data_IF_008512910334
#
_entry.id   IF_008512910334
#
_cell.length_a   1.000
_cell.length_b   1.000
_cell.length_c   1.000
_cell.angle_alpha   90.00
_cell.angle_beta   90.00
_cell.angle_gamma   90.00
#
_symmetry.space_group_name_H-M   'P 1'
#
loop_
_entity.id
_entity.type
_entity.pdbx_description
1 polymer ?
#
# COMPACT_ATOMS: atom_id res chain seq x y z
N UNK A 1 -26.61 32.19 -8.13
CA UNK A 1 -26.42 32.59 -6.83
C UNK A 1 -26.33 31.10 -5.73
N UNK A 2 -25.77 30.57 -6.05
CA UNK A 2 -25.46 29.16 -5.05
C UNK A 2 -24.21 29.01 -4.05
N UNK A 3 -23.84 29.02 -3.43
CA UNK A 3 -23.01 28.79 -2.27
C UNK A 3 -23.06 27.74 -2.02
N UNK A 4 -22.36 26.47 -2.91
CA UNK A 4 -21.69 25.42 -1.95
C UNK A 4 -20.67 25.38 -0.87
N UNK A 5 -21.16 24.79 0.38
CA UNK A 5 -20.45 25.43 1.61
C UNK A 5 -20.16 23.91 2.01
N UNK A 6 -19.22 23.46 2.15
CA UNK A 6 -18.50 22.38 2.21
C UNK A 6 -18.02 21.16 1.20
N UNK A 7 -16.34 21.01 0.54
CA UNK A 7 -15.60 20.46 0.03
C UNK A 7 -14.59 20.76 0.27
N UNK A 8 -13.89 20.22 1.19
CA UNK A 8 -12.13 20.30 1.50
C UNK A 8 -12.27 19.58 3.30
N UNK A 9 -12.77 18.12 2.98
CA UNK A 9 -12.35 17.24 4.08
C UNK A 9 -10.96 16.17 3.49
N UNK A 10 -9.91 16.67 3.53
CA UNK A 10 -8.40 15.34 3.05
C UNK A 10 -8.73 14.71 4.82
N UNK A 11 -8.11 13.70 4.49
CA UNK A 11 -7.52 12.33 5.87
C UNK A 11 -6.98 12.81 6.51
N UNK A 12 -6.18 13.91 6.46
CA UNK A 12 -4.91 14.71 7.42
C UNK A 12 -5.86 15.46 8.50
N UNK A 13 -7.48 15.23 8.45
CA UNK A 13 -7.75 16.54 9.79
C UNK A 13 -7.87 15.54 10.90
N UNK A 14 -7.71 14.02 10.79
CA UNK A 14 -7.68 13.21 12.12
C UNK A 14 -6.51 13.19 13.05
N UNK A 15 -5.40 13.82 12.52
CA UNK A 15 -4.26 13.64 13.30
C UNK A 15 -3.88 14.90 14.17
N UNK A 16 -4.89 15.64 14.32
CA UNK A 16 -4.56 17.10 15.02
C UNK A 16 -6.20 16.58 16.23
N UNK A 17 -5.45 16.40 17.22
CA UNK A 17 -6.25 16.16 18.39
C UNK A 17 -7.11 17.07 19.25
N UNK A 18 -8.64 16.96 19.16
CA UNK A 18 -9.40 17.97 19.59
C UNK A 18 -10.30 17.09 20.32
N UNK A 19 -10.55 16.57 21.81
CA UNK A 19 -10.65 15.11 22.15
C UNK A 19 -12.13 15.34 22.38
N UNK A 20 -12.41 14.19 22.62
CA UNK A 20 -13.17 13.70 23.95
C UNK A 20 -13.40 12.07 24.18
N UNK A 21 -13.20 11.86 25.29
CA UNK A 21 -13.24 10.96 26.33
C UNK A 21 -13.98 9.81 26.37
N UNK A 22 -13.73 8.23 26.50
CA UNK A 22 -14.48 6.99 27.29
C UNK A 22 -14.06 5.77 26.87
N UNK A 23 -12.65 5.64 26.99
CA UNK A 23 -12.86 4.43 28.92
C UNK A 23 -13.42 2.83 28.11
N UNK A 24 -12.85 1.99 28.57
CA UNK A 24 -13.28 0.61 29.29
C UNK A 24 -14.11 -0.30 28.47
N UNK A 25 -13.57 -1.45 28.17
CA UNK A 25 -12.95 -2.39 29.07
C UNK A 25 -12.64 -3.87 28.39
N UNK A 26 -11.80 -5.02 29.28
CA UNK A 26 -11.49 -6.34 28.83
C UNK A 26 -12.20 -7.25 29.38
N UNK A 27 -12.40 -8.71 29.52
CA UNK A 27 -11.96 -9.51 29.94
C UNK A 27 -11.58 -10.60 29.08
N UNK A 28 -10.04 -11.50 29.67
CA UNK A 28 -9.85 -13.14 30.37
C UNK A 28 -10.43 -13.78 29.76
N UNK A 29 -9.93 -15.07 29.37
CA UNK A 29 -9.92 -16.28 29.98
C UNK A 29 -10.49 -17.44 29.76
N UNK A 30 -9.26 -18.89 30.08
CA UNK A 30 -9.93 -20.22 30.17
C UNK A 30 -10.37 -21.13 29.27
N UNK A 31 -10.06 -22.61 29.16
CA UNK A 31 -8.61 -23.43 29.36
C UNK A 31 -9.20 -24.55 29.17
N UNK A 32 -8.31 -25.81 29.54
CA UNK A 32 -8.65 -27.59 29.90
C UNK A 32 -7.76 -28.19 28.30
N UNK A 33 -7.26 -29.00 29.32
CA UNK A 33 -6.22 -30.15 28.53
C UNK A 33 -6.92 -31.41 27.66
N UNK A 34 -6.98 -32.03 27.61
CA UNK A 34 -5.75 -33.74 27.70
C UNK A 34 -5.67 -34.36 26.05
N UNK A 35 -4.49 -34.74 26.30
CA UNK A 35 -3.96 -36.22 26.37
C UNK A 35 -5.07 -37.19 25.59
N UNK A 36 -4.60 -38.38 23.96
CA UNK A 36 -2.74 -39.30 24.37
C UNK A 36 -3.38 -40.17 23.43
N UNK A 37 -2.38 -41.03 22.40
CA UNK A 37 -2.17 -42.20 22.02
C UNK A 37 -1.83 -42.58 20.28
N UNK A 38 -0.90 -42.10 19.86
CA UNK A 38 -0.33 -43.29 19.12
C UNK A 38 -0.55 -44.03 17.74
N UNK A 39 -0.15 -43.77 16.70
CA UNK A 39 0.53 -44.56 15.81
C UNK A 39 -0.20 -45.59 14.53
N UNK A 40 -0.31 -45.02 13.63
CA UNK A 40 0.35 -46.28 12.57
C UNK A 40 0.73 -45.65 10.86
N UNK A 41 2.21 -45.91 10.91
CA UNK A 41 2.56 -45.58 9.27
C UNK A 41 1.73 -46.37 8.18
N UNK A 42 1.25 -46.15 6.95
CA UNK A 42 1.59 -46.76 5.66
C UNK A 42 1.60 -45.84 4.77
N UNK A 43 2.59 -46.22 3.93
CA UNK A 43 2.81 -45.25 2.53
C UNK A 43 1.67 -45.20 1.21
N UNK A 44 1.58 -44.43 0.71
CA UNK A 44 2.04 -44.07 -0.75
C UNK A 44 1.82 -43.28 -1.55
N UNK A 45 2.85 -42.71 -2.25
CA UNK A 45 2.84 -41.91 -3.67
C UNK A 45 1.47 -41.29 -3.51
N UNK A 46 1.38 -39.48 -3.44
CA UNK A 46 1.00 -39.27 -4.26
C UNK A 46 1.27 -37.73 -4.43
N UNK A 47 1.68 -37.58 -5.83
CA UNK A 47 2.17 -36.12 -6.07
C UNK A 47 1.01 -35.13 -6.33
N UNK A 48 1.68 -34.08 -6.16
CA UNK A 48 0.63 -32.36 -6.22
C UNK A 48 -0.38 -32.59 -5.27
N UNK A 49 -0.44 -32.39 -3.98
CA UNK A 49 -0.48 -31.37 -3.30
C UNK A 49 0.28 -30.20 -2.72
N UNK A 50 0.27 -29.47 -4.12
CA UNK A 50 0.88 -27.58 -3.96
C UNK A 50 -0.30 -27.40 -3.51
N UNK A 51 -1.13 -27.09 -2.25
CA UNK A 51 -1.80 -26.20 -1.40
C UNK A 51 -2.08 -25.45 -2.61
N UNK A 52 -3.28 -25.66 -3.45
CA UNK A 52 -4.19 -24.30 -4.02
C UNK A 52 -4.73 -23.44 -3.28
N UNK A 53 -4.18 -23.16 -1.68
CA UNK A 53 -4.82 -22.46 -1.01
C UNK A 53 -3.34 -21.24 -1.17
N UNK A 54 -2.27 -21.24 -1.83
CA UNK A 54 -1.01 -19.96 -1.99
C UNK A 54 -1.44 -19.53 -3.23
N UNK A 55 -2.28 -19.79 -4.11
CA UNK A 55 -2.72 -18.73 -5.43
C UNK A 55 -3.39 -17.56 -4.52
N UNK A 56 -2.84 -17.09 -3.38
CA UNK A 56 -3.69 -15.92 -2.43
C UNK A 56 -3.86 -14.78 -3.60
N UNK A 57 -5.61 -14.69 -3.31
CA UNK A 57 -6.04 -14.20 -4.43
C UNK A 57 -5.98 -13.12 -5.25
N UNK A 58 -4.83 -13.12 -6.05
CA UNK A 58 -4.57 -12.10 -7.34
C UNK A 58 -5.67 -11.30 -7.54
N UNK A 59 -5.72 -9.57 -7.72
CA UNK A 59 -6.66 -9.20 -8.18
C UNK A 59 -6.72 -9.40 -9.71
N UNK A 60 -8.27 -9.16 -10.34
CA UNK A 60 -9.04 -9.10 -10.67
C UNK A 60 -8.59 -8.12 -11.68
N UNK A 61 -8.31 -8.42 -13.06
CA UNK A 61 -8.10 -7.29 -14.22
C UNK A 61 -9.06 -6.17 -13.86
N UNK A 62 -10.55 -6.44 -13.73
CA UNK A 62 -11.11 -5.60 -13.63
C UNK A 62 -11.25 -4.64 -12.27
N UNK A 63 -11.02 -5.25 -10.94
CA UNK A 63 -10.72 -4.72 -9.87
C UNK A 63 -9.28 -3.67 -9.78
N UNK A 64 -8.45 -4.25 -10.38
CA UNK A 64 -7.36 -3.13 -11.34
C UNK A 64 -7.34 -2.22 -11.96
N UNK A 65 -8.29 -2.16 -12.38
CA UNK A 65 -9.00 -1.17 -13.38
C UNK A 65 -9.59 -0.24 -12.53
N UNK A 66 -10.72 -0.77 -11.86
CA UNK A 66 -11.70 0.30 -10.84
C UNK A 66 -10.12 0.83 -9.70
N UNK A 67 -9.89 0.44 -9.07
CA UNK A 67 -8.54 0.80 -8.63
C UNK A 67 -7.32 2.12 -8.75
N UNK A 68 -7.44 1.99 -10.32
CA UNK A 68 -6.32 2.89 -10.82
C UNK A 68 -7.31 4.01 -11.16
N UNK A 69 -8.48 3.71 -11.70
CA UNK A 69 -9.21 4.86 -11.91
C UNK A 69 -9.74 5.55 -10.45
N UNK A 70 -10.09 4.99 -9.66
CA UNK A 70 -10.00 5.66 -8.14
C UNK A 70 -8.91 6.76 -7.68
N UNK A 71 -7.75 6.15 -7.33
CA UNK A 71 -6.42 6.33 -7.38
C UNK A 71 -6.28 7.66 -8.14
N UNK A 72 -6.12 7.52 -9.43
CA UNK A 72 -5.96 8.83 -10.71
C UNK A 72 -6.90 9.80 -10.05
N UNK A 73 -8.07 9.85 -9.62
CA UNK A 73 -8.44 11.08 -9.23
C UNK A 73 -7.84 11.76 -7.66
N UNK A 74 -6.93 10.83 -7.23
CA UNK A 74 -6.42 11.64 -6.46
C UNK A 74 -5.01 11.98 -6.76
N UNK A 75 -4.85 11.65 -7.79
CA UNK A 75 -3.26 11.53 -8.15
C UNK A 75 -2.75 13.18 -8.50
N UNK A 76 -2.08 13.91 -7.73
CA UNK A 76 -1.40 15.29 -7.81
C UNK A 76 -1.12 16.03 -9.17
N UNK A 77 -1.37 16.70 -8.96
CA UNK A 77 -1.05 17.76 -10.73
C UNK A 77 0.41 17.58 -11.29
N UNK A 78 1.05 17.03 -10.35
CA UNK A 78 2.86 17.51 -10.39
C UNK A 78 2.77 16.24 -11.48
N UNK A 79 2.37 14.88 -10.77
CA UNK A 79 2.58 13.67 -12.12
C UNK A 79 1.85 13.56 -12.88
N UNK A 80 0.71 14.21 -12.87
CA UNK A 80 -0.32 14.41 -14.52
C UNK A 80 0.42 15.41 -15.39
N UNK A 81 1.73 16.06 -14.70
CA UNK A 81 1.91 17.44 -15.71
C UNK A 81 3.03 16.52 -16.47
N UNK A 82 3.80 15.52 -15.27
CA UNK A 82 4.95 14.81 -15.96
C UNK A 82 4.32 13.63 -17.23
N UNK A 83 3.01 12.82 -16.50
CA UNK A 83 2.78 12.01 -17.81
C UNK A 83 1.05 12.64 -18.67
N UNK A 84 1.30 13.32 -19.60
CA UNK A 84 0.41 14.08 -19.88
C UNK A 84 -0.57 13.07 -20.63
N UNK A 85 -0.07 12.31 -21.00
CA UNK A 85 -0.97 10.80 -21.46
C UNK A 85 -1.44 9.93 -19.90
N UNK A 86 -2.65 9.38 -19.72
CA UNK A 86 -3.16 8.56 -18.59
C UNK A 86 -1.98 7.17 -18.85
N UNK A 87 -2.23 7.00 -19.79
CA UNK A 87 -1.24 5.51 -20.20
C UNK A 87 -0.58 5.28 -19.50
N UNK A 88 0.88 5.63 -19.47
CA UNK A 88 2.31 5.31 -18.75
C UNK A 88 1.79 5.17 -17.04
N UNK A 89 1.04 6.19 -16.63
CA UNK A 89 0.45 6.71 -15.14
C UNK A 89 -0.25 5.36 -14.47
N UNK A 90 -1.27 5.07 -15.66
CA UNK A 90 -2.68 3.73 -15.11
C UNK A 90 -1.88 2.74 -14.92
N UNK A 91 -0.16 2.31 -15.86
CA UNK A 91 0.35 1.30 -15.58
C UNK A 91 1.20 1.19 -14.64
N UNK A 92 1.55 2.53 -14.07
CA UNK A 92 2.15 2.56 -12.92
C UNK A 92 1.42 2.42 -11.56
N UNK A 93 0.31 2.70 -11.82
CA UNK A 93 -0.68 2.66 -10.80
C UNK A 93 -1.72 0.78 -10.60
N UNK A 94 -1.22 0.57 -11.90
CA UNK A 94 -1.70 -0.68 -11.87
C UNK A 94 -0.61 -1.88 -11.55
N UNK A 95 0.59 -1.31 -11.45
CA UNK A 95 1.59 -2.34 -11.00
C UNK A 95 1.45 -1.98 -9.41
N UNK A 96 1.15 -0.89 -8.91
CA UNK A 96 1.26 -1.05 -7.68
C UNK A 96 -0.32 -1.81 -6.85
N UNK A 97 -1.33 -1.76 -7.95
CA UNK A 97 -2.58 -2.02 -7.89
C UNK A 97 -2.00 -3.80 -7.22
N UNK A 98 -1.71 -4.24 -8.29
CA UNK A 98 -1.41 -5.72 -8.47
C UNK A 98 -0.23 -6.91 -7.77
N UNK A 99 0.38 -5.67 -6.88
CA UNK A 99 1.32 -6.02 -6.03
C UNK A 99 1.40 -5.34 -4.48
N UNK A 100 0.26 -5.43 -4.28
CA UNK A 100 -0.08 -5.95 -2.95
C UNK A 100 -1.41 -6.51 -2.66
N UNK A 101 -1.68 -7.19 -1.25
CA UNK A 101 -2.79 -8.35 -1.27
C UNK A 101 -4.08 -7.44 -1.68
N UNK A 102 -4.83 -8.18 -1.78
CA UNK A 102 -6.43 -7.49 -2.60
C UNK A 102 -6.84 -6.69 -1.42
N UNK A 103 -7.20 -7.56 -0.39
CA UNK A 103 -7.60 -6.60 0.63
C UNK A 103 -7.19 -5.27 1.45
N UNK A 104 -6.15 -4.92 0.99
CA UNK A 104 -5.23 -3.93 1.48
C UNK A 104 -5.67 -2.92 0.34
N UNK A 105 -5.35 -1.56 0.56
CA UNK A 105 -5.06 -0.40 -0.28
C UNK A 105 -4.29 0.89 0.49
N UNK A 106 -2.81 0.67 -0.37
CA UNK A 106 -1.82 1.72 -0.26
C UNK A 106 -2.12 3.08 0.14
N UNK A 107 -3.07 3.42 -0.62
CA UNK A 107 -3.72 4.45 -0.95
C UNK A 107 -4.55 5.57 -0.41
N UNK A 108 -5.98 4.78 -0.17
CA UNK A 108 -7.33 4.97 0.17
C UNK A 108 -7.70 4.55 1.41
N UNK A 109 -6.85 3.17 2.21
CA UNK A 109 -6.44 2.16 3.02
C UNK A 109 -6.91 3.15 4.45
N UNK A 110 -7.42 2.38 5.46
CA UNK A 110 -6.82 2.51 6.82
C UNK A 110 -5.55 2.99 7.20
N UNK A 111 -5.17 3.59 8.35
CA UNK A 111 -3.53 4.55 8.73
C UNK A 111 -3.01 3.34 9.45
N UNK A 112 -4.12 2.03 9.98
CA UNK A 112 -3.16 0.97 11.24
C UNK A 112 -3.02 0.28 10.69
N UNK A 113 -3.11 -0.50 9.66
CA UNK A 113 -2.50 -1.83 8.95
C UNK A 113 -1.64 -1.76 8.03
N UNK A 114 -0.64 -2.18 7.71
CA UNK A 114 0.01 -2.12 7.12
C UNK A 114 0.16 -2.65 5.79
N UNK A 115 0.11 -2.46 4.74
CA UNK A 115 0.03 -2.82 3.11
C UNK A 115 1.23 -3.46 2.96
N UNK A 116 1.39 -4.59 2.88
CA UNK A 116 2.70 -5.38 2.25
C UNK A 116 3.58 -5.70 0.76
N UNK A 117 4.25 -4.94 0.36
CA UNK A 117 4.67 -5.04 -0.76
C UNK A 117 4.67 -6.45 -1.28
N UNK A 118 4.87 -7.12 -2.44
CA UNK A 118 4.83 -8.13 -2.67
C UNK A 118 5.64 -8.15 -3.95
N UNK A 119 6.15 -7.66 -4.77
CA UNK A 119 6.69 -7.34 -5.49
C UNK A 119 8.34 -7.04 -5.94
N UNK A 120 8.99 -6.68 -6.52
CA UNK A 120 10.62 -6.37 -6.50
C UNK A 120 10.99 -5.51 -5.16
N UNK A 121 12.35 -6.06 -5.19
CA UNK A 121 13.16 -5.82 -4.03
C UNK A 121 14.65 -4.96 -4.46
N UNK A 122 14.99 -4.02 -4.08
CA UNK A 122 16.55 -3.96 -4.33
C UNK A 122 16.91 -3.18 -2.67
N UNK A 123 18.05 -4.14 -2.42
CA UNK A 123 18.60 -3.38 -0.98
C UNK A 123 17.49 -3.47 0.08
N UNK A 124 16.61 -4.65 -0.21
CA UNK A 124 15.61 -5.22 0.86
C UNK A 124 14.61 -3.84 1.11
N UNK A 125 14.24 -3.11 0.24
CA UNK A 125 13.90 -2.17 -0.20
C UNK A 125 12.37 -2.43 -1.72
N UNK A 126 11.06 -2.32 -1.00
CA UNK A 126 9.85 -1.79 -2.38
C UNK A 126 10.56 -0.98 -3.53
N UNK A 127 10.86 -1.75 -4.48
CA UNK A 127 11.35 -1.06 -5.91
C UNK A 127 9.78 -1.28 -6.95
N UNK A 128 9.50 -0.63 -8.22
CA UNK A 128 9.16 -0.55 -8.91
C UNK A 128 9.40 0.37 -10.34
N UNK A 129 9.26 -0.54 -11.53
CA UNK A 129 9.68 0.33 -12.51
C UNK A 129 8.79 1.17 -13.22
N UNK A 130 9.90 2.24 -14.24
CA UNK A 130 9.07 3.75 -14.21
C UNK A 130 9.59 4.25 -15.95
N UNK A 131 9.21 3.65 -16.59
CA UNK A 131 9.03 4.55 -18.16
C UNK A 131 8.94 6.11 -17.83
N UNK A 132 9.82 6.74 -17.80
CA UNK A 132 9.91 8.21 -18.03
C UNK A 132 9.67 8.95 -18.99
N UNK A 133 8.70 9.93 -19.28
CA UNK A 133 8.54 10.47 -20.62
C UNK A 133 9.85 10.56 -22.18
N UNK A 134 10.68 11.03 -21.25
CA UNK A 134 12.00 11.47 -21.77
C UNK A 134 13.27 10.73 -21.31
N UNK A 135 12.89 9.31 -20.76
CA UNK A 135 14.21 8.27 -20.43
C UNK A 135 13.10 6.99 -21.82
N UNK A 136 14.01 6.84 -22.38
CA UNK A 136 13.93 5.25 -23.07
C UNK A 136 14.16 3.77 -22.59
N UNK A 137 14.86 3.95 -21.35
CA UNK A 137 15.15 3.61 -20.00
C UNK A 137 14.28 3.13 -19.14
N UNK A 138 13.79 1.89 -18.56
CA UNK A 138 12.99 1.80 -17.92
C UNK A 138 13.96 2.08 -16.40
N UNK A 139 13.23 2.85 -15.87
CA UNK A 139 14.06 3.28 -14.27
C UNK A 139 13.32 2.62 -13.12
N UNK A 140 14.24 2.29 -12.39
CA UNK A 140 13.76 1.77 -11.06
C UNK A 140 13.45 2.81 -10.10
N UNK A 141 12.36 2.95 -9.20
CA UNK A 141 12.36 3.89 -8.04
C UNK A 141 12.12 2.85 -6.64
N UNK A 142 11.62 3.47 -5.79
CA UNK A 142 11.20 2.86 -4.52
C UNK A 142 9.95 3.18 -4.49
N UNK A 143 8.95 2.45 -3.92
CA UNK A 143 7.64 2.45 -4.07
C UNK A 143 6.92 3.26 -3.35
N UNK A 144 7.45 3.59 -2.19
CA UNK A 144 7.02 4.72 -1.18
C UNK A 144 7.42 6.34 -1.37
N UNK A 145 8.59 6.42 -2.54
CA UNK A 145 9.04 7.77 -3.54
C UNK A 145 8.01 8.13 -4.26
N UNK A 146 7.34 6.89 -5.15
CA UNK A 146 6.47 6.90 -6.03
C UNK A 146 5.27 7.11 -5.66
N UNK A 147 4.87 6.53 -4.22
CA UNK A 147 3.79 7.06 -3.41
C UNK A 147 3.34 8.58 -3.46
N UNK A 148 4.60 9.05 -2.20
CA UNK A 148 4.82 10.57 -1.96
C UNK A 148 4.96 11.41 -3.45
N UNK A 149 5.36 10.83 -4.82
CA UNK A 149 5.24 11.35 -5.69
C UNK A 149 3.89 11.65 -6.42
N UNK A 150 3.07 10.58 -6.82
CA UNK A 150 1.80 10.06 -6.90
C UNK A 150 1.06 10.97 -5.55
N UNK A 151 1.24 11.21 -4.75
CA UNK A 151 -0.55 11.61 -3.56
C UNK A 151 0.02 12.64 -2.58
N UNK A 152 1.20 12.88 -2.28
CA UNK A 152 1.56 13.57 -1.63
C UNK A 152 0.68 15.33 -1.56
N UNK A 153 0.25 15.94 -0.95
CA UNK A 153 -0.03 17.45 -0.85
C UNK A 153 1.46 18.21 -1.59
N UNK A 154 1.64 19.35 -1.73
CA UNK A 154 2.35 20.23 -2.01
C UNK A 154 3.45 20.48 -0.81
N UNK A 155 3.43 21.20 0.38
CA UNK A 155 3.59 20.89 1.35
C UNK A 155 4.53 19.80 1.83
N UNK A 156 3.74 18.53 2.05
CA UNK A 156 4.59 17.12 2.54
C UNK A 156 5.18 16.70 1.59
N UNK A 157 5.19 16.87 0.11
CA UNK A 157 6.25 16.68 -0.71
C UNK A 157 7.46 17.04 -1.05
N UNK A 158 7.20 18.76 -0.48
CA UNK A 158 8.55 19.24 -0.16
C UNK A 158 9.69 18.99 1.05
N UNK A 159 8.40 18.83 1.87
CA UNK A 159 9.59 18.30 3.63
C UNK A 159 9.95 17.26 3.80
N UNK A 160 9.31 16.02 2.42
CA UNK A 160 10.08 14.55 2.43
C UNK A 160 11.35 14.87 1.17
N UNK A 161 10.78 15.41 0.16
CA UNK A 161 11.75 15.36 -1.41
C UNK A 161 13.08 16.09 -1.16
N UNK A 162 13.84 16.75 0.15
CA UNK A 162 15.01 17.32 0.81
C UNK A 162 15.91 15.84 0.57
N UNK A 163 15.55 14.60 0.93
CA UNK A 163 16.37 13.07 0.93
C UNK A 163 16.58 13.23 -0.57
N UNK A 164 18.16 12.46 -0.70
CA UNK A 164 19.19 12.26 -1.68
C UNK A 164 18.24 10.52 -1.89
N UNK A 165 17.46 10.43 -3.19
CA UNK A 165 16.97 9.35 -3.42
C UNK A 165 17.01 8.13 -2.79
N UNK A 166 17.20 8.06 -1.36
CA UNK A 166 16.39 6.82 -0.53
C UNK A 166 14.98 6.61 0.10
N UNK A 167 14.87 5.07 -0.22
CA UNK A 167 13.68 4.78 0.61
C UNK A 167 13.60 6.09 1.62
N UNK A 168 11.99 6.10 1.77
CA UNK A 168 11.25 6.44 3.02
C UNK A 168 11.48 5.45 3.97
N UNK A 169 11.92 5.87 5.50
CA UNK A 169 11.35 5.26 6.53
C UNK A 169 9.51 5.01 6.45
N UNK A 170 9.46 4.29 7.45
CA UNK A 170 8.47 4.13 7.64
C UNK A 170 7.91 4.24 9.12
N UNK A 171 7.05 4.74 9.66
CA UNK A 171 6.87 5.21 11.17
C UNK A 171 6.28 3.76 11.83
N UNK A 172 5.88 2.77 11.15
CA UNK A 172 5.54 1.62 11.49
C UNK A 172 6.22 0.46 11.83
N UNK A 173 7.61 1.22 11.41
CA UNK A 173 9.20 0.42 11.82
C UNK A 173 8.86 -0.37 10.60
N UNK A 174 8.02 -0.81 9.88
CA UNK A 174 8.08 -1.93 8.37
C UNK A 174 8.76 -1.66 7.68
N UNK A 175 9.39 -1.67 6.90
CA UNK A 175 9.82 -1.30 5.29
C UNK A 175 9.45 -1.79 4.41
N UNK A 176 8.65 -3.57 3.94
CA UNK A 176 8.12 -3.71 2.99
C UNK A 176 6.89 -3.37 3.05
N UNK A 177 6.42 -1.86 3.82
CA UNK A 177 5.20 -1.53 4.01
C UNK A 177 5.22 -0.48 2.76
N UNK A 178 4.31 -0.53 2.33
CA UNK A 178 3.76 0.43 1.08
C UNK A 178 2.46 1.18 1.44
N UNK A 179 1.81 1.39 2.67
CA UNK A 179 1.19 2.41 3.35
C UNK A 179 0.92 3.49 2.92
N UNK A 180 0.59 4.64 2.67
CA UNK A 180 1.17 5.89 1.91
C UNK A 180 1.14 6.90 3.27
N UNK A 181 0.22 6.59 4.02
CA UNK A 181 -0.07 6.90 5.62
C UNK A 181 0.96 6.68 6.98
N UNK A 182 1.58 5.68 6.50
CA UNK A 182 3.04 4.67 7.24
C UNK A 182 4.02 6.01 6.50
N UNK A 183 4.38 6.68 5.91
CA UNK A 183 5.35 6.99 5.14
C UNK A 183 5.95 8.58 6.48
N UNK A 184 6.96 7.92 7.15
CA UNK A 184 7.43 8.65 7.87
C UNK A 184 7.87 10.04 7.37
N UNK A 185 7.70 11.69 7.87
CA UNK A 185 7.67 12.94 7.48
C UNK A 185 9.16 13.62 8.16
N UNK A 186 9.85 12.97 8.82
CA UNK A 186 11.08 13.38 9.71
C UNK A 186 12.13 13.53 9.49
#
# INVERSE_FOLDING_TARGET
>A
MFKCRICSGTPFSTLFGFGDSMEHTSPKNVGSDTEDVTSTAQNADELSNIDSEDLNELRSAEEVAFLVKAWDAYVHERAKALWKTPAKRYSILASIAKECDKRDDPVLGNDITCVKWKGKYEDDYPIIYVNKPDENVDSSTYVNRMLVFLFADQESYEKIDKTRYKAFEMVCGNKWCINLTHISLC
#
